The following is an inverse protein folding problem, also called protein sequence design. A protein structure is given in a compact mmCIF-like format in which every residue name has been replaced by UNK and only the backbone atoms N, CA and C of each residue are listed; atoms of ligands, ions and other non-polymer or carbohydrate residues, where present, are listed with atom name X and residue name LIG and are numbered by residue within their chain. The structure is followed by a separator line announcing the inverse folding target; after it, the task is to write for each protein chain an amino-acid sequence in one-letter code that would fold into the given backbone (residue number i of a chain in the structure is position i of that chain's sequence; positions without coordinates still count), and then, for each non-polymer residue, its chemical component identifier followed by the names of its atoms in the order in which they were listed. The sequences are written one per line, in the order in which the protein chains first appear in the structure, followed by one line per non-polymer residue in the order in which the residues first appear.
data_IF_977982589513
#
_entry.id   IF_977982589513
#
_cell.length_a   1.000
_cell.length_b   1.000
_cell.length_c   1.000
_cell.angle_alpha   90.00
_cell.angle_beta   90.00
_cell.angle_gamma   90.00
#
_symmetry.space_group_name_H-M   'P 1'
#
loop_
_entity.id
_entity.type
_entity.pdbx_description
1 polymer ?
#
# COMPACT_ATOMS: atom_id res chain seq x y z
N UNK A 1 10.47 1.81 -17.22
CA UNK A 1 9.61 1.36 -17.17
C UNK A 1 9.13 0.96 -18.80
N UNK A 2 7.56 0.98 -18.46
CA UNK A 2 6.87 0.18 -20.12
C UNK A 2 5.33 1.06 -20.00
N UNK A 3 4.99 1.36 -21.11
CA UNK A 3 3.86 2.10 -21.91
C UNK A 3 2.87 0.93 -22.47
N UNK A 4 1.74 0.49 -21.53
CA UNK A 4 0.63 -0.18 -21.87
C UNK A 4 -0.24 0.42 -23.53
N UNK A 5 -0.29 -0.36 -24.45
CA UNK A 5 -1.06 0.09 -25.42
C UNK A 5 -2.52 0.82 -25.50
N UNK A 6 -2.73 2.23 -26.40
CA UNK A 6 -4.20 2.51 -25.43
C UNK A 6 -5.27 1.55 -26.57
N UNK A 7 -5.29 0.51 -26.14
CA UNK A 7 -6.42 -0.68 -27.03
C UNK A 7 -6.76 -1.48 -25.53
N UNK A 8 -8.56 -1.67 -25.99
CA UNK A 8 -9.15 -2.16 -25.04
C UNK A 8 -8.51 -3.54 -25.02
N UNK A 9 -7.29 -4.46 -25.57
CA UNK A 9 -7.32 -5.72 -25.03
C UNK A 9 -6.23 -5.49 -24.54
N UNK A 10 -4.73 -4.39 -24.76
CA UNK A 10 -3.56 -4.39 -24.31
C UNK A 10 -3.38 -3.39 -23.45
N UNK A 11 -4.90 -2.40 -22.59
CA UNK A 11 -4.29 -1.21 -22.36
C UNK A 11 -4.32 -1.91 -20.74
N UNK A 12 -3.86 -0.92 -20.04
CA UNK A 12 -3.35 -1.40 -18.52
C UNK A 12 -4.49 -1.43 -17.62
N UNK A 13 -4.05 -2.57 -16.69
CA UNK A 13 -5.37 -3.43 -15.91
C UNK A 13 -6.01 -2.80 -15.05
N UNK A 14 -6.02 -1.90 -14.20
CA UNK A 14 -6.98 -1.11 -14.14
C UNK A 14 -7.73 -0.24 -15.03
N UNK A 15 -7.23 0.41 -16.37
CA UNK A 15 -8.60 0.71 -17.21
C UNK A 15 -8.94 -0.50 -17.94
N UNK A 16 -8.35 -1.18 -17.94
CA UNK A 16 -9.31 -2.76 -18.60
C UNK A 16 -10.66 -2.75 -17.27
N UNK A 17 -9.72 -2.81 -16.31
CA UNK A 17 -11.35 -3.50 -15.17
C UNK A 17 -12.34 -2.04 -15.21
N UNK A 18 -12.06 -0.78 -15.37
CA UNK A 18 -13.37 0.02 -15.06
C UNK A 18 -13.71 0.53 -16.29
N UNK A 19 -13.04 0.35 -17.28
CA UNK A 19 -13.85 1.43 -18.30
C UNK A 19 -13.80 -0.24 -19.66
N UNK A 20 -13.20 -1.63 -19.28
CA UNK A 20 -13.81 -2.33 -20.55
C UNK A 20 -14.80 -3.53 -19.41
N UNK A 21 -14.62 -4.03 -18.74
CA UNK A 21 -15.25 -4.72 -18.16
C UNK A 21 -16.39 -4.08 -16.52
N UNK A 22 -16.52 -2.64 -16.73
CA UNK A 22 -17.18 -1.95 -15.92
C UNK A 22 -17.45 -2.04 -14.28
N UNK A 23 -15.98 -2.40 -13.49
CA UNK A 23 -16.13 -3.40 -12.62
C UNK A 23 -15.41 -1.99 -11.77
N UNK A 24 -16.27 -1.89 -10.61
CA UNK A 24 -16.29 -0.53 -9.34
C UNK A 24 -15.85 -1.21 -7.84
N UNK A 25 -15.55 -2.46 -7.89
CA UNK A 25 -14.96 -3.18 -6.59
C UNK A 25 -13.62 -2.42 -6.19
N UNK A 26 -12.70 -2.05 -6.79
CA UNK A 26 -11.69 -1.52 -6.42
C UNK A 26 -11.90 0.13 -5.56
N UNK A 27 -11.45 0.22 -4.70
CA UNK A 27 -11.16 1.46 -3.18
C UNK A 27 -9.82 1.48 -2.94
N UNK A 28 -9.50 2.80 -2.54
CA UNK A 28 -8.36 3.08 -1.81
C UNK A 28 -8.81 2.58 -0.30
N UNK A 29 -8.12 2.01 0.74
CA UNK A 29 -7.65 0.65 1.81
C UNK A 29 -7.71 2.01 2.64
N UNK A 30 -8.75 1.36 3.45
CA UNK A 30 -8.60 2.61 4.77
C UNK A 30 -7.32 2.85 5.55
N UNK A 31 -6.46 1.99 5.87
CA UNK A 31 -5.93 2.19 6.45
C UNK A 31 -4.70 3.51 5.56
N UNK A 32 -4.25 2.48 4.36
CA UNK A 32 -3.55 3.88 3.54
C UNK A 32 -4.42 4.93 3.12
N UNK A 33 -5.54 4.93 3.11
CA UNK A 33 -6.27 6.62 3.49
C UNK A 33 -6.49 7.33 3.95
N UNK A 34 -6.17 6.58 5.90
CA UNK A 34 -5.95 7.56 7.08
C UNK A 34 -4.87 7.98 7.25
N UNK A 35 -3.48 7.07 6.38
CA UNK A 35 -2.00 7.42 6.40
C UNK A 35 -1.72 8.39 6.03
N UNK A 36 -2.80 9.21 4.26
CA UNK A 36 -2.39 10.37 3.34
C UNK A 36 -3.41 11.22 4.08
N UNK A 37 -4.46 10.84 4.48
CA UNK A 37 -5.05 12.05 5.67
C UNK A 37 -4.19 12.85 7.03
N UNK A 38 -3.42 12.15 7.04
CA UNK A 38 -2.62 11.99 8.24
C UNK A 38 -3.19 12.05 9.77
N UNK A 39 -4.31 10.64 9.91
CA UNK A 39 -4.99 10.59 10.80
C UNK A 39 -4.57 9.02 10.98
N UNK A 40 -4.16 8.92 12.70
CA UNK A 40 -4.11 7.49 13.39
C UNK A 40 -5.41 6.89 12.88
N UNK A 41 -5.04 5.17 13.08
CA UNK A 41 -6.24 4.28 13.13
C UNK A 41 -6.26 4.18 14.52
N UNK A 42 -8.04 3.81 14.73
CA UNK A 42 -8.55 4.08 15.77
C UNK A 42 -9.07 3.01 16.13
N UNK A 43 -9.48 2.16 17.52
CA UNK A 43 -10.47 0.77 17.65
C UNK A 43 -11.56 1.45 17.99
N UNK A 44 -12.21 0.26 18.34
CA UNK A 44 -13.76 0.69 18.85
C UNK A 44 -14.12 1.40 19.78
N UNK A 45 -13.03 1.89 20.39
CA UNK A 45 -12.97 2.66 21.47
C UNK A 45 -12.65 4.26 21.21
N UNK A 46 -12.18 4.16 20.08
CA UNK A 46 -11.52 5.38 19.81
C UNK A 46 -10.38 5.85 20.41
N UNK A 47 -9.53 5.07 20.45
CA UNK A 47 -8.20 4.78 20.75
C UNK A 47 -7.46 5.20 20.16
N UNK A 48 -6.24 5.25 19.88
CA UNK A 48 -4.74 4.82 18.73
C UNK A 48 -4.46 3.70 18.42
N UNK A 49 -4.44 2.95 17.53
CA UNK A 49 -4.15 1.49 17.20
C UNK A 49 -3.06 1.44 16.38
N UNK A 50 -2.65 2.96 15.91
CA UNK A 50 -1.54 2.89 14.99
C UNK A 50 -0.72 4.56 15.17
N UNK A 51 0.77 5.06 14.95
CA UNK A 51 0.64 6.16 15.14
C UNK A 51 1.01 6.88 14.01
N UNK A 52 0.64 7.54 13.26
CA UNK A 52 1.01 8.11 11.82
C UNK A 52 2.37 9.61 11.91
N UNK A 53 3.09 8.86 11.45
CA UNK A 53 4.06 9.82 11.79
C UNK A 53 3.82 11.04 10.84
N UNK A 54 3.39 11.61 10.50
CA UNK A 54 2.94 12.50 9.40
C UNK A 54 1.21 13.65 10.15
N UNK A 55 1.21 12.81 11.14
CA UNK A 55 0.09 13.34 11.67
C UNK A 55 -0.33 14.32 11.61
N UNK A 56 -1.77 15.07 11.49
CA UNK A 56 -2.03 16.34 11.21
C UNK A 56 -2.14 16.75 9.90
N UNK A 57 -0.94 16.00 8.99
CA UNK A 57 -0.41 16.51 7.54
C UNK A 57 -1.28 15.46 6.93
N UNK A 58 -1.81 16.63 5.92
CA UNK A 58 -2.66 15.90 4.36
C UNK A 58 -1.94 15.86 3.38
N UNK A 59 -1.41 14.67 2.70
CA UNK A 59 -0.68 14.41 1.89
C UNK A 59 -1.00 14.61 0.15
N UNK A 60 -0.70 15.51 -0.49
CA UNK A 60 -1.10 15.78 -1.54
C UNK A 60 -1.43 14.52 -2.32
N UNK A 61 -0.67 13.81 -2.47
CA UNK A 61 -0.71 12.63 -3.40
C UNK A 61 -2.23 12.05 -3.28
N UNK A 62 -3.02 12.11 -2.19
CA UNK A 62 -4.06 11.73 -1.87
C UNK A 62 -5.04 11.97 -2.78
N UNK A 63 -5.16 13.22 -3.84
CA UNK A 63 -6.07 13.56 -4.48
C UNK A 63 -6.05 13.26 -5.96
N UNK A 64 -4.67 12.39 -6.31
CA UNK A 64 -4.23 11.76 -7.38
C UNK A 64 -3.73 10.37 -6.90
N UNK A 65 -3.90 9.86 -6.20
CA UNK A 65 -4.09 8.03 -6.22
C UNK A 65 -6.09 8.17 -5.57
N UNK A 66 -6.56 8.81 -5.34
CA UNK A 66 -7.72 8.69 -5.00
C UNK A 66 -8.97 9.65 -5.47
N UNK A 67 -10.04 9.47 -5.97
CA UNK A 67 -11.07 10.42 -5.91
C UNK A 67 -12.10 10.22 -4.91
N UNK A 68 -12.17 11.58 -4.36
CA UNK A 68 -13.54 11.96 -3.31
C UNK A 68 -14.98 11.28 -3.74
N UNK A 69 -15.13 10.56 -3.20
CA UNK A 69 -17.12 10.33 -2.87
C UNK A 69 -17.89 11.54 -2.98
N UNK A 70 -18.86 10.99 -3.58
CA UNK A 70 -19.93 11.63 -3.85
C UNK A 70 -20.28 13.03 -3.11
N UNK A 71 -19.35 13.03 -1.24
CA UNK A 71 -20.05 14.26 -0.87
C UNK A 71 -18.47 14.81 -0.77
N UNK A 72 -17.37 14.66 -1.62
CA UNK A 72 -16.24 15.29 -1.48
C UNK A 72 -15.08 14.68 -0.63
N UNK A 73 -15.40 13.49 0.10
CA UNK A 73 -14.37 13.42 1.19
C UNK A 73 -13.55 12.51 0.50
N UNK A 74 -12.39 12.21 1.31
CA UNK A 74 -11.54 10.27 0.83
C UNK A 74 -12.35 9.57 1.76
N UNK A 75 -12.75 8.68 1.55
CA UNK A 75 -12.84 7.43 2.13
C UNK A 75 -12.20 6.13 1.71
N UNK A 76 -11.85 5.52 2.77
CA UNK A 76 -10.75 3.97 2.43
C UNK A 76 -11.80 3.09 2.96
N UNK A 77 -11.73 1.98 2.12
CA UNK A 77 -12.57 0.35 2.12
C UNK A 77 -12.10 -0.14 3.30
N UNK A 78 -12.80 -0.43 4.27
CA UNK A 78 -11.89 -1.55 5.43
C UNK A 78 -11.42 -2.60 4.70
N UNK A 79 -10.03 -3.01 5.17
CA UNK A 79 -9.78 -4.31 4.80
C UNK A 79 -10.17 -5.03 4.63
N UNK A 80 -10.06 -6.55 4.25
CA UNK A 80 -10.78 -7.79 4.02
C UNK A 80 -12.06 -8.25 4.44
N UNK A 81 -12.76 -7.53 3.36
CA UNK A 81 -14.55 -7.43 3.45
C UNK A 81 -14.23 -8.45 2.57
N UNK A 82 -15.48 -9.30 2.38
CA UNK A 82 -16.31 -9.94 1.41
C UNK A 82 -16.31 -9.46 -0.05
N UNK A 83 -16.19 -9.61 -1.33
CA UNK A 83 -17.11 -9.32 -2.02
C UNK A 83 -18.45 -9.09 -2.35
N UNK A 84 -19.17 -9.34 -1.72
CA UNK A 84 -20.39 -8.92 -0.78
C UNK A 84 -20.79 -7.85 0.10
N UNK A 85 -20.03 -7.55 0.65
CA UNK A 85 -19.83 -6.63 2.00
C UNK A 85 -19.13 -5.20 0.72
N UNK A 86 -18.22 -5.07 -0.02
CA UNK A 86 -17.40 -4.38 -0.43
C UNK A 86 -18.33 -3.86 -1.52
N UNK A 87 -19.39 -4.54 -2.13
CA UNK A 87 -20.35 -4.27 -3.50
C UNK A 87 -21.46 -3.57 -2.39
N UNK A 88 -21.27 -3.90 -1.25
CA UNK A 88 -22.76 -2.88 -0.39
C UNK A 88 -22.53 -1.45 -0.24
N UNK A 89 -20.91 -0.92 -0.09
CA UNK A 89 -20.78 0.24 0.36
C UNK A 89 -20.04 0.56 -1.41
N UNK A 90 -21.02 1.92 -0.95
CA UNK A 90 -20.75 2.60 -2.71
C UNK A 90 -20.21 3.83 -2.13
N UNK A 91 -19.81 4.03 -0.71
CA UNK A 91 -19.26 5.80 -0.63
C UNK A 91 -17.55 5.74 -0.77
N UNK A 92 -17.15 4.67 -0.64
CA UNK A 92 -15.52 4.33 -0.63
C UNK A 92 -14.71 5.15 -2.06
N UNK A 93 -13.92 5.85 -1.95
CA UNK A 93 -13.18 6.33 -2.42
C UNK A 93 -12.11 5.48 -3.76
N UNK A 94 -12.70 5.50 -5.09
CA UNK A 94 -12.30 5.12 -5.98
C UNK A 94 -10.81 5.17 -6.25
N UNK A 95 -9.77 4.44 -7.01
CA UNK A 95 -8.51 4.76 -7.09
C UNK A 95 -8.41 5.93 -8.18
N UNK A 96 -7.62 6.83 -8.46
CA UNK A 96 -7.50 8.34 -9.20
C UNK A 96 -7.65 7.98 -10.65
N UNK A 97 -8.05 9.22 -11.26
CA UNK A 97 -8.52 9.25 -12.45
C UNK A 97 -7.01 8.72 -13.48
N UNK A 98 -5.88 8.87 -13.09
CA UNK A 98 -4.64 8.61 -13.51
C UNK A 98 -4.04 7.56 -13.77
N UNK A 99 -5.08 6.50 -12.91
CA UNK A 99 -4.69 5.34 -12.60
C UNK A 99 -6.02 4.61 -13.84
N UNK A 100 -6.95 4.97 -13.53
CA UNK A 100 -8.48 4.20 -13.98
C UNK A 100 -8.91 4.59 -15.43
N UNK A 101 -8.60 5.98 -15.36
CA UNK A 101 -9.05 6.87 -16.87
C UNK A 101 -7.42 6.67 -18.00
N UNK A 102 -6.35 5.75 -17.67
CA UNK A 102 -5.19 5.81 -18.67
C UNK A 102 -4.93 4.73 -19.19
N UNK A 103 -5.66 4.84 -20.35
CA UNK A 103 -5.38 3.11 -20.88
C UNK A 103 -3.97 2.81 -21.41
N UNK A 104 -2.57 3.91 -21.62
CA UNK A 104 -2.07 3.48 -21.89
C UNK A 104 -0.77 4.13 -20.62
N UNK A 105 -1.20 3.72 -19.69
CA UNK A 105 -0.65 3.76 -18.31
C UNK A 105 1.30 3.50 -18.10
N UNK A 106 1.94 4.73 -17.94
CA UNK A 106 3.37 4.14 -17.97
C UNK A 106 3.69 3.48 -16.50
N UNK A 107 3.80 2.38 -16.76
CA UNK A 107 4.11 1.42 -15.90
C UNK A 107 5.44 1.52 -14.99
N UNK A 108 6.05 2.08 -14.16
CA UNK A 108 7.31 2.29 -13.74
C UNK A 108 7.67 0.72 -13.08
N UNK A 109 9.03 0.51 -13.11
CA UNK A 109 9.88 -0.41 -12.60
C UNK A 109 10.62 -0.19 -11.37
N UNK A 110 11.04 1.07 -11.75
CA UNK A 110 11.94 1.83 -10.80
C UNK A 110 11.85 3.00 -10.61
N UNK A 111 11.72 4.19 -9.40
CA UNK A 111 11.61 5.57 -9.82
C UNK A 111 12.74 6.17 -9.16
N UNK A 112 13.07 7.37 -9.43
CA UNK A 112 13.72 7.98 -8.90
C UNK A 112 13.53 9.08 -7.04
N UNK A 113 12.51 8.45 -6.56
CA UNK A 113 11.83 8.54 -5.29
C UNK A 113 12.50 7.30 -4.74
N UNK A 114 12.37 5.97 -5.32
CA UNK A 114 12.87 4.71 -4.62
C UNK A 114 14.44 5.16 -4.45
N UNK A 115 15.07 5.40 -5.62
CA UNK A 115 16.61 5.71 -5.50
C UNK A 115 16.71 6.99 -4.36
N UNK A 116 16.24 7.58 -4.14
CA UNK A 116 16.27 8.92 -3.04
C UNK A 116 16.41 7.95 -2.04
N UNK A 117 15.41 7.52 -1.63
CA UNK A 117 15.24 6.78 -0.41
C UNK A 117 16.18 5.93 0.16
N UNK A 118 16.74 4.84 -0.53
CA UNK A 118 17.48 4.13 -0.69
C UNK A 118 18.68 4.74 -0.39
N UNK A 119 19.42 5.98 -0.63
CA UNK A 119 19.85 6.90 -0.51
C UNK A 119 20.08 7.33 1.16
N UNK A 120 18.81 8.13 1.03
CA UNK A 120 18.84 8.40 3.04
C UNK A 120 18.99 7.37 3.39
N UNK A 121 18.39 6.22 3.75
CA UNK A 121 19.00 4.69 4.11
C UNK A 121 20.40 4.58 4.27
N UNK A 122 20.48 4.47 3.08
CA UNK A 122 22.09 4.11 3.36
C UNK A 122 23.08 5.42 4.23
N UNK A 123 22.73 6.49 3.67
CA UNK A 123 23.57 7.75 4.39
C UNK A 123 22.97 8.02 6.01
N UNK A 124 22.75 6.80 6.58
CA UNK A 124 22.00 7.15 8.10
C UNK A 124 20.94 8.36 8.00
N UNK A 125 19.83 7.84 7.36
CA UNK A 125 18.89 8.85 7.37
C UNK A 125 18.74 9.98 7.10
N UNK A 126 19.65 10.55 5.80
CA UNK A 126 20.23 11.58 5.09
C UNK A 126 18.96 12.38 5.10
N UNK A 127 18.50 13.47 5.51
CA UNK A 127 17.31 14.43 5.74
C UNK A 127 17.48 14.99 3.87
N UNK A 128 18.33 15.23 3.34
CA UNK A 128 18.54 15.90 1.87
C UNK A 128 17.87 15.03 0.82
N UNK A 129 18.27 13.65 1.25
CA UNK A 129 17.89 12.34 0.72
C UNK A 129 16.55 12.05 0.25
N UNK A 130 16.06 12.01 1.44
CA UNK A 130 14.53 12.17 2.45
C UNK A 130 13.42 12.91 1.27
N UNK A 131 14.24 13.99 1.47
CA UNK A 131 13.41 15.31 1.30
C UNK A 131 13.14 15.09 -0.67
N UNK A 132 14.62 14.81 -1.50
CA UNK A 132 14.05 14.57 -2.53
C UNK A 132 13.81 13.75 -3.23
N UNK A 133 13.57 12.44 -2.14
CA UNK A 133 12.58 10.98 -2.34
C UNK A 133 11.09 11.53 -2.25
N UNK A 134 10.42 12.15 -1.70
CA UNK A 134 9.37 12.81 -1.40
C UNK A 134 9.51 13.63 -2.74
N UNK A 135 10.21 14.89 -2.81
CA UNK A 135 9.27 15.79 -3.95
C UNK A 135 9.74 14.80 -5.60
N UNK A 136 10.34 13.82 -5.36
CA UNK A 136 10.13 13.05 -6.50
C UNK A 136 9.29 12.20 -7.15
N UNK A 137 8.52 11.97 -5.92
CA UNK A 137 7.14 11.05 -6.06
C UNK A 137 6.19 12.03 -6.15
N UNK A 138 6.33 13.12 -5.77
CA UNK A 138 5.18 14.14 -5.73
C UNK A 138 5.24 14.74 -7.04
N UNK A 139 6.14 15.10 -7.19
CA UNK A 139 6.27 15.36 -9.53
C UNK A 139 6.29 14.54 -10.29
N UNK A 140 6.42 13.14 -10.17
CA UNK A 140 6.51 11.96 -10.86
C UNK A 140 4.31 12.05 -11.33
N UNK A 141 3.72 12.16 -9.96
CA UNK A 141 2.06 12.69 -9.76
C UNK A 141 1.53 13.93 -10.70
N UNK A 142 2.16 15.06 -10.31
CA UNK A 142 2.16 15.58 -11.12
C UNK A 142 1.81 16.65 -9.38
N UNK A 143 1.42 16.80 -8.56
CA UNK A 143 1.73 17.88 -7.56
C UNK A 143 2.45 18.93 -8.04
N UNK A 144 0.60 19.92 -7.35
CA UNK A 144 1.73 21.74 -8.06
C UNK A 144 2.89 21.70 -7.01
N UNK A 145 4.19 22.17 -7.37
CA UNK A 145 5.32 22.68 -6.74
C UNK A 145 5.12 23.34 -5.44
N UNK A 146 4.06 24.42 -5.41
CA UNK A 146 3.82 25.40 -3.93
C UNK A 146 3.43 24.31 -2.83
N UNK A 147 2.25 23.33 -2.82
CA UNK A 147 2.04 22.35 -2.56
C UNK A 147 3.50 21.42 -1.74
N UNK A 148 4.06 20.71 -2.69
CA UNK A 148 5.32 20.15 -2.68
C UNK A 148 6.25 20.71 -1.67
N UNK A 149 6.50 21.84 -1.95
CA UNK A 149 7.29 22.80 -1.03
C UNK A 149 6.38 23.12 0.05
N UNK A 150 5.33 23.01 0.49
CA UNK A 150 5.00 23.22 1.68
C UNK A 150 4.45 22.24 2.45
N UNK A 151 4.55 20.94 1.80
CA UNK A 151 4.20 19.53 2.49
C UNK A 151 5.91 19.07 2.96
N UNK A 152 7.19 19.53 1.74
CA UNK A 152 8.47 19.18 2.21
C UNK A 152 8.70 19.89 3.68
N UNK A 153 8.30 21.50 3.59
CA UNK A 153 8.65 22.62 4.63
C UNK A 153 8.11 22.09 6.37
N UNK A 154 7.42 20.75 6.09
CA UNK A 154 6.33 20.62 7.51
C UNK A 154 6.57 19.32 7.64
N UNK A 155 7.60 18.36 6.80
CA UNK A 155 7.96 16.91 6.75
C UNK A 155 8.51 17.05 8.63
N UNK A 156 8.43 15.83 8.97
CA UNK A 156 9.18 15.78 10.78
C UNK A 156 10.78 15.17 9.80
N UNK A 157 11.53 15.45 10.53
CA UNK A 157 12.91 14.47 10.59
C UNK A 157 13.11 13.65 9.70
N UNK A 158 14.20 13.41 9.40
CA UNK A 158 14.17 11.89 8.60
C UNK A 158 14.75 11.07 9.68
N UNK A 159 14.15 10.14 9.54
CA UNK A 159 14.44 8.59 10.59
C UNK A 159 14.01 7.55 9.68
N UNK A 160 14.11 6.64 10.21
CA UNK A 160 13.79 4.93 9.71
C UNK A 160 12.75 4.70 9.63
N UNK A 161 11.44 5.05 10.56
CA UNK A 161 10.28 5.12 10.25
C UNK A 161 9.51 6.52 8.98
N UNK A 162 10.05 7.80 9.30
CA UNK A 162 9.56 8.40 7.99
C UNK A 162 9.84 8.13 6.94
N UNK A 163 11.63 8.06 6.41
CA UNK A 163 12.33 7.85 4.86
C UNK A 163 10.86 6.44 4.95
N UNK A 164 10.92 5.49 5.24
CA UNK A 164 10.23 4.27 4.81
C UNK A 164 8.82 3.79 4.87
N UNK A 165 7.99 4.91 5.40
CA UNK A 165 6.80 5.02 5.65
C UNK A 165 6.81 6.17 4.07
N UNK A 166 7.52 6.88 3.60
CA UNK A 166 7.26 7.87 2.76
C UNK A 166 7.83 7.32 1.65
N UNK A 167 8.21 6.28 1.75
CA UNK A 167 8.89 5.37 0.71
C UNK A 167 7.49 4.31 0.17
N UNK A 168 6.97 3.85 1.06
CA UNK A 168 5.74 3.00 1.01
C UNK A 168 4.59 3.77 -0.15
N UNK A 169 4.47 4.90 0.99
CA UNK A 169 3.25 5.76 -0.14
C UNK A 169 3.93 6.33 -1.50
N UNK A 170 5.39 6.32 -2.05
CA UNK A 170 5.87 6.67 -3.02
C UNK A 170 5.88 5.09 -4.31
N UNK A 171 5.26 4.09 -3.47
CA UNK A 171 5.43 2.65 -3.90
C UNK A 171 3.54 1.94 -4.27
N UNK A 172 2.49 3.08 -4.12
CA UNK A 172 1.43 3.17 -4.38
C UNK A 172 1.79 2.14 -5.27
N UNK A 173 2.02 2.54 -6.57
CA UNK A 173 1.76 1.52 -7.79
C UNK A 173 2.48 0.43 -8.17
N UNK A 174 3.32 0.25 -7.18
CA UNK A 174 4.13 -0.92 -6.75
C UNK A 174 4.24 -1.76 -5.96
N UNK A 175 3.25 -2.59 -5.29
CA UNK A 175 2.48 -3.33 -4.24
C UNK A 175 3.82 -4.52 -4.10
N UNK A 176 4.26 -5.09 -4.83
CA UNK A 176 5.31 -5.79 -4.57
C UNK A 176 6.44 -5.92 -4.26
N UNK A 177 7.13 -4.23 -4.57
CA UNK A 177 8.25 -3.41 -4.04
C UNK A 177 7.99 -3.08 -2.40
N UNK A 178 6.66 -2.51 -2.50
CA UNK A 178 6.24 -2.08 -0.97
C UNK A 178 6.30 -3.31 0.07
N UNK A 179 5.69 -4.38 -0.27
CA UNK A 179 5.25 -5.68 0.60
C UNK A 179 6.69 -6.42 0.61
N UNK A 180 7.89 -6.16 -0.41
CA UNK A 180 9.21 -6.63 0.18
C UNK A 180 9.86 -5.43 0.83
N UNK A 181 9.70 -4.17 0.68
CA UNK A 181 10.66 -3.43 1.97
C UNK A 181 9.88 -3.79 3.16
N UNK A 182 8.58 -4.05 3.33
CA UNK A 182 7.94 -3.87 4.79
C UNK A 182 8.39 -5.35 5.33
N UNK A 183 8.63 -6.68 4.65
CA UNK A 183 9.28 -7.68 5.13
C UNK A 183 10.56 -7.68 5.35
N UNK A 184 11.51 -6.71 4.74
CA UNK A 184 12.87 -6.16 5.12
C UNK A 184 13.11 -5.32 6.47
N UNK A 185 11.80 -4.47 6.39
CA UNK A 185 12.45 -3.48 7.41
C UNK A 185 11.10 -2.98 8.72
N UNK A 186 9.71 -4.24 8.30
CA UNK A 186 8.88 -3.60 9.23
C UNK A 186 8.31 -2.60 9.31
N UNK A 187 8.36 -1.77 8.26
CA UNK A 187 7.82 -0.27 8.13
C UNK A 187 6.74 -0.20 7.02
N UNK A 188 5.51 0.33 6.83
CA UNK A 188 5.23 1.14 7.91
C UNK A 188 4.50 0.19 9.12
N UNK A 189 4.81 1.19 10.31
CA UNK A 189 3.43 0.77 11.37
C UNK A 189 2.42 1.16 10.91
N UNK A 190 1.95 1.93 10.04
CA UNK A 190 0.41 2.30 9.95
C UNK A 190 -0.18 0.99 9.68
N UNK A 191 0.25 -0.09 9.11
CA UNK A 191 -0.34 -1.48 8.13
C UNK A 191 -1.38 -2.08 9.87
N UNK A 192 -2.48 -2.36 9.24
CA UNK A 192 -3.42 -3.82 9.91
C UNK A 192 -2.49 -4.79 9.77
N UNK A 193 -2.80 -5.52 10.98
CA UNK A 193 -2.65 -6.62 11.50
C UNK A 193 -3.77 -7.44 11.55
N UNK A 194 -3.30 -9.17 11.25
CA UNK A 194 -4.55 -10.08 11.13
C UNK A 194 -4.77 -10.11 13.20
N UNK A 195 -6.05 -9.83 13.38
CA UNK A 195 -6.28 -9.71 14.54
C UNK A 195 -6.75 -8.35 15.10
N UNK A 196 -6.12 -7.20 14.44
CA UNK A 196 -6.27 -5.57 14.73
C UNK A 196 -7.94 -5.96 14.83
N UNK A 197 -8.36 -4.81 16.02
CA UNK A 197 -9.62 -4.67 15.63
C UNK A 197 -9.74 -3.10 15.58
N UNK A 198 -10.37 -2.55 14.97
CA UNK A 198 -10.67 -1.33 14.02
C UNK A 198 -11.92 -0.52 13.72
N UNK A 199 -11.76 0.72 14.00
CA UNK A 199 -13.28 1.40 13.18
C UNK A 199 -13.56 2.42 11.89
N UNK A 200 -14.25 2.05 11.15
CA UNK A 200 -14.02 2.82 9.92
C UNK A 200 -15.46 3.17 9.96
N UNK A 201 -15.70 4.63 8.87
CA UNK A 201 -16.86 4.96 8.21
C UNK A 201 -17.04 4.69 6.75
N UNK A 202 -16.99 3.62 6.25
CA UNK A 202 -17.35 3.15 5.04
C UNK A 202 -18.82 3.79 4.39
N UNK A 203 -19.60 4.02 5.00
CA UNK A 203 -21.31 4.81 4.69
C UNK A 203 -21.25 6.26 5.77
N UNK A 204 -22.24 6.98 4.69
CA UNK A 204 -21.88 8.42 5.43
C UNK A 204 -22.75 8.16 7.00
N UNK A 205 -22.15 9.14 8.10
CA UNK A 205 -22.65 9.21 9.32
C UNK A 205 -22.58 7.83 10.21
N UNK A 206 -22.51 6.41 9.28
CA UNK A 206 -21.92 5.14 10.57
C UNK A 206 -20.52 4.75 10.28
N UNK A 207 -19.73 4.27 11.92
CA UNK A 207 -19.27 3.87 12.11
C UNK A 207 -19.09 2.76 12.14
N UNK A 208 -18.19 1.87 11.49
CA UNK A 208 -18.82 0.02 11.77
C UNK A 208 -17.29 -0.22 12.73
N UNK A 209 -17.41 -0.99 13.50
CA UNK A 209 -16.26 -1.98 14.09
C UNK A 209 -15.74 -3.22 13.22
N UNK A 210 -14.48 -3.33 12.54
CA UNK A 210 -14.19 -4.57 12.12
C UNK A 210 -12.74 -5.34 13.10
N UNK A 211 -12.83 -6.00 12.82
CA UNK A 211 -11.69 -7.37 12.76
C UNK A 211 -11.07 -7.98 11.92
N UNK A 212 -9.76 -7.09 11.75
CA UNK A 212 -8.86 -7.73 10.23
C UNK A 212 -8.58 -9.17 10.53
N UNK A 213 -8.81 -10.30 9.94
CA UNK A 213 -9.11 -11.61 9.92
C UNK A 213 -8.68 -12.45 8.75
N UNK A 214 -7.20 -12.77 9.19
CA UNK A 214 -6.63 -13.36 8.32
C UNK A 214 -7.32 -14.86 7.33
N UNK A 215 -7.58 -14.35 6.33
CA UNK A 215 -7.83 -16.21 4.79
C UNK A 215 -7.13 -16.90 5.70
N UNK A 216 -5.93 -16.77 5.53
CA UNK A 216 -5.02 -17.92 6.08
C UNK A 216 -4.62 -18.51 7.27
N UNK A 217 -5.56 -19.51 8.12
CA UNK A 217 -5.56 -19.96 9.39
C UNK A 217 -4.37 -19.81 10.40
N UNK A 218 -4.01 -19.15 11.23
CA UNK A 218 -2.34 -19.22 11.89
C UNK A 218 -1.94 -17.84 11.92
N UNK A 219 -2.32 -16.97 10.65
CA UNK A 219 -1.34 -16.11 10.19
C UNK A 219 -1.65 -14.86 11.07
N UNK A 220 -0.61 -14.24 11.84
CA UNK A 220 -0.99 -13.26 12.61
C UNK A 220 -0.13 -12.06 12.11
N UNK A 221 0.75 -12.01 10.91
CA UNK A 221 1.09 -11.13 10.34
C UNK A 221 1.18 -10.97 9.14
N UNK A 222 1.69 -10.22 7.46
CA UNK A 222 1.77 -10.27 6.73
C UNK A 222 2.63 -11.63 5.61
N UNK A 223 2.11 -11.93 4.91
CA UNK A 223 2.91 -12.99 4.60
C UNK A 223 4.37 -12.78 4.29
N UNK A 224 5.58 -13.49 5.21
CA UNK A 224 6.55 -13.09 4.50
C UNK A 224 7.16 -13.65 2.96
N UNK A 225 6.72 -14.97 2.48
CA UNK A 225 6.84 -15.36 1.47
C UNK A 225 5.82 -15.84 0.56
N UNK A 226 5.87 -16.15 -0.91
CA UNK A 226 4.65 -16.83 -1.48
C UNK A 226 5.21 -18.60 -1.55
N UNK A 227 4.23 -19.30 -1.35
CA UNK A 227 4.23 -20.61 -1.24
C UNK A 227 4.75 -20.83 -2.27
N UNK A 228 5.28 -22.45 -2.55
CA UNK A 228 5.84 -23.34 -3.85
C UNK A 228 4.57 -23.30 -4.76
N UNK A 229 4.38 -23.41 -6.17
CA UNK A 229 2.95 -23.38 -6.60
C UNK A 229 2.98 -25.08 -6.79
N UNK A 230 1.73 -25.54 -6.39
CA UNK A 230 1.41 -27.00 -6.31
C UNK A 230 2.05 -27.99 -7.51
N UNK A 231 2.17 -27.30 -8.17
CA UNK A 231 2.87 -28.42 -9.59
C UNK A 231 3.97 -28.75 -9.20
N UNK A 232 4.74 -27.85 -8.36
CA UNK A 232 6.32 -27.82 -8.10
C UNK A 232 5.95 -29.20 -7.22
N UNK A 233 5.00 -29.83 -6.22
CA UNK A 233 4.68 -31.16 -5.79
C UNK A 233 4.83 -32.30 -6.49
N UNK A 234 3.89 -32.13 -7.83
CA UNK A 234 4.20 -33.03 -8.18
C UNK A 234 4.65 -33.57 -9.69
N UNK A 235 5.44 -32.46 -10.05
CA UNK A 235 6.38 -32.49 -11.17
C UNK A 235 7.77 -32.52 -10.91
N UNK A 236 8.67 -32.00 -9.26
CA UNK A 236 9.76 -31.71 -8.74
C UNK A 236 9.79 -31.85 -7.65
N UNK A 237 8.86 -32.80 -7.15
CA UNK A 237 8.63 -33.23 -5.63
C UNK A 237 9.91 -33.52 -4.71
N UNK A 238 11.24 -34.29 -5.14
CA UNK A 238 12.14 -34.05 -4.51
C UNK A 238 13.39 -32.90 -4.61
N UNK A 239 13.46 -32.56 -5.14
CA UNK A 239 13.84 -30.91 -5.10
C UNK A 239 12.95 -30.28 -4.42
N UNK A 240 12.02 -29.68 -4.47
CA UNK A 240 11.35 -29.15 -3.42
C UNK A 240 10.83 -29.47 -2.33
N UNK A 241 11.09 -31.39 -1.76
CA UNK A 241 11.05 -31.27 -0.21
C UNK A 241 12.36 -30.86 0.00
N UNK A 242 13.72 -31.16 -0.28
CA UNK A 242 14.91 -30.52 0.03
C UNK A 242 14.69 -29.11 0.25
N UNK A 243 14.08 -27.99 -0.41
CA UNK A 243 14.47 -26.65 -0.33
C UNK A 243 13.10 -26.69 0.84
N UNK A 244 12.05 -27.16 1.18
CA UNK A 244 11.12 -26.65 2.21
C UNK A 244 11.46 -27.16 3.09
N UNK A 245 12.38 -28.43 3.20
CA UNK A 245 13.34 -28.67 5.05
C UNK A 245 14.48 -27.91 5.08
N UNK A 246 14.45 -26.57 4.71
CA UNK A 246 15.63 -25.73 4.51
C UNK A 246 14.85 -24.33 5.07
N UNK A 247 13.81 -24.56 5.12
CA UNK A 247 12.84 -23.21 5.91
C UNK A 247 12.18 -23.27 7.12
N UNK A 248 12.17 -22.22 7.61
CA UNK A 248 12.02 -22.42 9.56
C UNK A 248 10.56 -22.95 9.86
N UNK A 249 9.58 -22.97 8.68
CA UNK A 249 8.53 -23.59 9.20
C UNK A 249 8.05 -24.30 7.97
N UNK A 250 8.94 -24.85 7.15
CA UNK A 250 8.19 -25.70 5.89
C UNK A 250 7.69 -24.49 5.12
N UNK A 251 6.87 -24.90 3.95
CA UNK A 251 6.12 -24.05 3.04
C UNK A 251 5.11 -23.35 3.34
N UNK A 252 5.13 -22.30 4.47
CA UNK A 252 4.28 -21.60 5.30
C UNK A 252 4.54 -20.36 4.61
N UNK A 253 3.18 -19.38 4.57
CA UNK A 253 3.60 -17.84 4.42
C UNK A 253 4.02 -17.33 5.23
N UNK A 254 4.57 -17.66 7.04
CA UNK A 254 5.17 -17.05 7.97
C UNK A 254 6.82 -17.53 7.57
N UNK A 255 7.04 -18.35 7.16
CA UNK A 255 8.51 -19.04 6.78
C UNK A 255 9.63 -18.02 6.26
N UNK A 256 10.12 -17.52 7.35
CA UNK A 256 11.45 -16.64 7.04
C UNK A 256 12.40 -17.31 5.81
N UNK A 257 12.34 -15.45 5.12
CA UNK A 257 13.50 -16.49 3.97
C UNK A 257 14.85 -16.51 4.78
N UNK A 258 15.98 -16.63 3.98
CA UNK A 258 17.44 -16.94 4.98
C UNK A 258 17.57 -14.94 4.42
N UNK A 259 17.67 -13.87 4.17
CA UNK A 259 17.84 -12.58 4.16
C UNK A 259 17.03 -12.15 5.15
N UNK A 260 16.03 -12.65 5.75
CA UNK A 260 14.73 -12.01 6.42
C UNK A 260 15.07 -12.65 7.93
N UNK A 261 16.43 -12.13 8.85
CA UNK A 261 16.86 -12.62 9.53
C UNK A 261 16.13 -12.05 11.05
N UNK A 262 15.55 -10.65 10.91
CA UNK A 262 14.99 -9.83 12.27
C UNK A 262 13.62 -10.80 13.03
#
# INVERSE_FOLDING_TARGET
GFIYEASDVNAAPFYRAFNVSNRKDFAISHPFCQLLLGNNLVDHSGADITANPFEGMEDPRLALYATPNGDGNFVGMPVNESSSEAQVFTWESLPGDKIINVPDYNQSLMEYAEVSFILSELNGWDQTHYENGVRASMERWGVPAASIDAYIAALPPASEETVLTQKYIALYMDAHTAWQEYRRTGFPHTLLMPGTEFSATPVAGTTIDYTFTSLVEGLTDIPFRLQYPDFERTLNGANRSQAVSALSNGDALDSKLWWDVD
#
